data_IF_346193221355
#
_entry.id   IF_346193221355
#
_cell.length_a   1.000
_cell.length_b   1.000
_cell.length_c   1.000
_cell.angle_alpha   90.00
_cell.angle_beta   90.00
_cell.angle_gamma   90.00
#
_symmetry.space_group_name_H-M   'P 1'
#
loop_
_entity.id
_entity.type
_entity.pdbx_description
1 polymer ?
#
# COMPACT_ATOMS: atom_id res chain seq x y z
N UNK A 1 1.70 10.27 32.70
CA UNK A 1 2.45 10.04 31.57
C UNK A 1 1.61 9.23 30.82
N UNK A 2 2.03 9.66 29.65
CA UNK A 2 1.52 9.28 28.51
C UNK A 2 1.75 7.83 27.85
N UNK A 3 0.96 7.11 27.89
CA UNK A 3 1.15 5.72 27.45
C UNK A 3 2.17 5.24 25.88
N UNK A 4 3.31 5.29 25.80
CA UNK A 4 3.84 5.00 24.52
C UNK A 4 3.11 4.33 23.05
N UNK A 5 2.76 2.75 24.01
CA UNK A 5 1.91 2.29 23.31
C UNK A 5 0.35 2.71 22.50
N UNK A 6 0.01 3.63 23.14
CA UNK A 6 -1.55 4.63 22.76
C UNK A 6 -0.86 5.46 21.68
N UNK A 7 0.13 6.22 21.86
CA UNK A 7 0.62 7.00 21.10
C UNK A 7 1.01 6.34 19.82
N UNK A 8 1.72 5.59 19.51
CA UNK A 8 1.80 4.23 18.64
C UNK A 8 0.66 4.31 17.67
N UNK A 9 -0.57 3.82 18.57
CA UNK A 9 -1.57 3.51 18.15
C UNK A 9 -2.10 4.46 17.12
N UNK A 10 -2.31 5.55 17.84
CA UNK A 10 -2.89 6.47 17.33
C UNK A 10 -2.45 6.84 16.29
N UNK A 11 -1.06 7.20 16.27
CA UNK A 11 -0.28 7.35 14.60
C UNK A 11 -0.61 6.19 13.70
N UNK A 12 -0.90 4.90 14.12
CA UNK A 12 -1.11 3.78 12.93
C UNK A 12 -2.81 4.27 12.65
N UNK A 13 -3.13 4.50 13.38
CA UNK A 13 -5.06 4.50 12.94
C UNK A 13 -4.88 6.51 11.90
N UNK A 14 -4.75 6.94 12.72
CA UNK A 14 -4.50 8.20 11.35
C UNK A 14 -3.82 7.91 9.86
N UNK A 15 -2.33 6.97 9.66
CA UNK A 15 -2.00 6.27 8.40
C UNK A 15 -2.75 6.14 8.33
N UNK A 16 -3.62 4.98 8.86
CA UNK A 16 -5.09 4.27 7.94
C UNK A 16 -6.24 5.06 7.46
N UNK A 17 -6.69 6.19 8.30
CA UNK A 17 -7.71 7.28 7.91
C UNK A 17 -6.84 8.04 6.69
N UNK A 18 -5.87 8.60 6.45
CA UNK A 18 -4.92 8.86 5.43
C UNK A 18 -5.17 8.27 4.02
N UNK A 19 -4.69 6.93 4.59
CA UNK A 19 -4.32 5.97 3.30
C UNK A 19 -6.43 5.76 2.82
N UNK A 20 -7.03 5.65 3.50
CA UNK A 20 -8.50 5.98 3.02
C UNK A 20 -8.78 7.31 2.27
N UNK A 21 -8.45 8.02 2.84
CA UNK A 21 -8.36 9.47 1.99
C UNK A 21 -8.04 10.08 0.85
N UNK A 22 -6.74 9.12 0.35
CA UNK A 22 -5.69 9.66 -0.45
C UNK A 22 -6.49 8.90 -1.61
N UNK A 23 -6.76 7.14 -1.11
CA UNK A 23 -7.55 6.21 -1.72
C UNK A 23 -9.09 7.10 -2.31
N UNK A 24 -9.47 7.39 -1.80
CA UNK A 24 -11.14 8.70 -2.03
C UNK A 24 -10.67 9.40 -2.87
N UNK A 25 -9.70 10.66 -2.50
CA UNK A 25 -9.40 11.87 -3.30
C UNK A 25 -8.67 11.83 -4.55
N UNK A 26 -7.49 10.54 -4.34
CA UNK A 26 -6.79 9.85 -5.48
C UNK A 26 -7.04 9.00 -6.43
N UNK A 27 -8.55 8.79 -6.87
CA UNK A 27 -8.48 7.64 -8.04
C UNK A 27 -8.75 7.87 -9.51
N UNK A 28 -7.85 7.32 -10.01
CA UNK A 28 -8.40 7.13 -11.28
C UNK A 28 -7.67 6.33 -12.02
N UNK A 29 -8.06 5.71 -13.68
CA UNK A 29 -7.57 4.82 -14.54
C UNK A 29 -6.59 5.57 -15.30
N UNK A 30 -5.46 4.65 -15.25
CA UNK A 30 -4.19 4.70 -15.72
C UNK A 30 -4.14 4.17 -17.00
N UNK A 31 -4.78 3.52 -17.40
CA UNK A 31 -5.16 2.81 -18.52
C UNK A 31 -6.25 2.43 -19.12
N UNK A 32 -7.60 3.39 -19.89
CA UNK A 32 -8.28 3.67 -20.64
C UNK A 32 -8.93 2.49 -20.52
N UNK A 33 -7.91 1.49 -21.43
CA UNK A 33 -8.94 0.17 -21.95
C UNK A 33 -9.23 -0.92 -20.84
N UNK A 34 -8.52 -0.76 -19.39
CA UNK A 34 -8.68 -1.22 -18.18
C UNK A 34 -9.18 -0.42 -17.37
N UNK A 35 -10.04 0.26 -17.64
CA UNK A 35 -11.00 1.06 -16.30
C UNK A 35 -11.42 0.75 -15.10
N UNK A 36 -11.46 -0.40 -14.89
CA UNK A 36 -11.49 -1.23 -13.60
C UNK A 36 -9.95 -1.24 -12.93
N UNK A 37 -9.09 -0.84 -13.31
CA UNK A 37 -8.08 -0.47 -12.55
C UNK A 37 -7.34 0.78 -12.46
N UNK A 38 -7.96 0.90 -10.89
CA UNK A 38 -7.89 2.17 -10.36
C UNK A 38 -6.87 2.71 -9.73
N UNK A 39 -5.72 3.36 -10.11
CA UNK A 39 -4.30 4.04 -9.63
C UNK A 39 -5.29 4.68 -8.14
N UNK A 40 -4.37 4.33 -7.08
CA UNK A 40 -5.06 4.93 -6.24
C UNK A 40 -3.89 5.17 -4.81
N UNK A 41 -3.41 6.25 -4.04
CA UNK A 41 -2.62 6.65 -3.53
C UNK A 41 -2.08 6.16 -1.93
N UNK A 42 -3.25 4.92 -1.92
CA UNK A 42 -3.33 4.42 -0.51
C UNK A 42 -1.77 3.85 0.20
N UNK A 43 -1.33 2.71 -0.91
CA UNK A 43 -0.07 2.73 -0.32
C UNK A 43 0.83 3.57 0.07
N UNK A 44 1.28 5.29 0.10
CA UNK A 44 2.00 5.82 0.99
C UNK A 44 2.06 5.89 2.28
N UNK A 45 0.83 6.54 2.82
CA UNK A 45 0.33 6.50 3.95
C UNK A 45 1.06 4.86 4.90
N UNK A 46 0.85 3.70 4.09
CA UNK A 46 1.48 2.35 4.75
C UNK A 46 2.61 2.23 4.38
N UNK A 47 3.63 2.70 3.62
CA UNK A 47 4.99 2.26 3.17
C UNK A 47 5.90 3.67 4.37
N UNK A 48 5.11 4.79 4.37
CA UNK A 48 5.50 5.51 5.39
C UNK A 48 5.13 4.80 7.06
N UNK A 49 4.39 4.45 7.37
CA UNK A 49 4.19 3.70 8.60
C UNK A 49 5.09 2.35 8.69
N UNK A 50 5.37 2.01 7.66
CA UNK A 50 6.31 0.99 7.91
C UNK A 50 7.93 1.28 7.59
N UNK A 51 8.33 2.43 6.75
CA UNK A 51 9.41 2.96 7.60
C UNK A 51 9.56 3.24 9.19
N UNK A 52 8.54 3.74 9.35
CA UNK A 52 8.45 4.49 10.99
C UNK A 52 8.18 3.13 11.74
N UNK A 53 7.48 2.70 11.68
CA UNK A 53 7.43 1.96 12.95
C UNK A 53 7.31 0.04 12.77
N UNK A 54 8.12 -0.19 11.49
CA UNK A 54 8.62 -1.69 11.03
C UNK A 54 7.47 -2.29 9.99
N UNK A 55 7.80 -3.64 9.03
CA UNK A 55 6.87 -4.09 8.11
C UNK A 55 5.96 -4.69 9.13
N UNK A 56 6.00 -5.52 10.54
CA UNK A 56 4.91 -5.96 11.03
C UNK A 56 3.57 -4.51 11.45
N UNK A 57 4.16 -3.23 11.43
CA UNK A 57 3.26 -2.24 11.86
C UNK A 57 2.85 -2.10 10.27
N UNK A 58 3.61 -1.98 8.97
CA UNK A 58 3.24 -1.80 7.73
C UNK A 58 1.84 -3.10 7.35
N UNK A 59 1.82 -3.94 7.85
CA UNK A 59 1.11 -5.03 7.61
C UNK A 59 -0.44 -4.69 8.26
N UNK A 60 0.01 -4.47 9.67
CA UNK A 60 -1.19 -4.82 10.35
C UNK A 60 -1.95 -2.91 9.82
N UNK A 61 -1.54 -2.26 9.43
CA UNK A 61 -2.26 -1.04 8.72
C UNK A 61 -2.81 -1.11 7.58
N UNK A 62 -2.14 -1.97 6.49
CA UNK A 62 -2.56 -2.97 5.39
C UNK A 62 -3.96 -3.64 5.59
N UNK A 63 -3.71 -4.75 6.52
CA UNK A 63 -4.82 -5.31 7.03
C UNK A 63 -6.17 -4.65 7.25
N UNK A 64 -6.34 -3.05 8.10
CA UNK A 64 -7.30 -2.76 8.44
C UNK A 64 -7.49 -1.94 7.50
N UNK A 65 -6.76 -1.18 6.82
CA UNK A 65 -7.36 -0.53 5.11
C UNK A 65 -7.49 -1.38 4.36
N UNK A 66 -7.07 -2.39 4.04
CA UNK A 66 -7.75 -3.46 2.73
C UNK A 66 -9.16 -3.85 3.59
N UNK A 67 -9.36 -4.24 4.54
CA UNK A 67 -10.98 -4.55 5.31
C UNK A 67 -11.51 -3.11 5.06
N UNK A 68 -11.51 -1.97 5.39
CA UNK A 68 -12.22 -0.65 5.24
C UNK A 68 -12.54 -0.47 4.07
N UNK A 69 -11.39 -0.51 3.11
CA UNK A 69 -11.94 -0.06 1.72
C UNK A 69 -12.59 -1.24 0.67
N UNK A 70 -12.94 -2.53 1.07
CA UNK A 70 -13.64 -3.18 0.89
C UNK A 70 -15.23 -3.03 1.08
N UNK A 71 -15.27 -2.63 1.77
CA UNK A 71 -16.52 -1.94 2.75
C UNK A 71 -16.96 -0.54 2.40
N UNK A 72 -15.90 0.52 1.68
CA UNK A 72 -15.99 1.50 1.65
C UNK A 72 -15.70 2.13 0.05
N UNK A 73 -14.61 2.43 0.17
CA UNK A 73 -14.11 3.52 -1.32
C UNK A 73 -13.97 1.89 -2.64
N UNK A 74 -14.03 0.78 -2.49
CA UNK A 74 -13.95 -0.05 -2.96
C UNK A 74 -15.20 -1.18 -3.07
N UNK A 75 -16.03 -0.88 -2.90
CA UNK A 75 -17.35 -1.83 -2.29
C UNK A 75 -17.59 -2.74 -3.67
N UNK A 76 -17.39 -2.43 -4.63
CA UNK A 76 -17.73 -2.73 -5.88
C UNK A 76 -16.82 -4.31 -6.20
N UNK A 77 -15.21 -4.00 -5.87
CA UNK A 77 -14.45 -5.46 -5.67
C UNK A 77 -14.75 -6.13 -4.22
N UNK A 78 -15.14 -5.67 -3.58
CA UNK A 78 -15.53 -6.15 -2.42
C UNK A 78 -14.69 -7.61 -1.94
N UNK A 79 -14.91 -8.26 -1.51
CA UNK A 79 -13.95 -9.56 -0.91
C UNK A 79 -12.50 -9.38 -1.60
N UNK A 80 -12.69 -9.80 -3.12
CA UNK A 80 -11.64 -9.56 -4.39
C UNK A 80 -10.61 -8.75 -3.91
N UNK A 81 -10.81 -7.34 -3.95
CA UNK A 81 -9.95 -6.19 -3.79
C UNK A 81 -9.36 -6.45 -2.62
N UNK A 82 -9.97 -6.57 -1.59
CA UNK A 82 -9.46 -6.77 -0.32
C UNK A 82 -8.54 -7.70 -0.25
N UNK A 83 -8.83 -8.87 -0.77
CA UNK A 83 -7.41 -10.28 -0.98
C UNK A 83 -6.39 -9.80 -1.23
N UNK A 84 -6.41 -9.06 -2.84
CA UNK A 84 -5.73 -8.61 -3.41
C UNK A 84 -4.65 -7.34 -3.38
N UNK A 85 -5.51 -6.22 -2.60
CA UNK A 85 -4.69 -5.44 -2.04
C UNK A 85 -3.88 -5.50 -0.81
N UNK A 86 -4.32 -6.41 0.14
CA UNK A 86 -3.80 -7.10 1.48
C UNK A 86 -2.69 -7.60 0.62
N UNK A 87 -2.56 -8.55 0.05
CA UNK A 87 -1.29 -9.21 -0.34
C UNK A 87 -0.62 -8.58 -1.42
N UNK A 88 -1.14 -7.90 -1.97
CA UNK A 88 0.51 -6.50 -3.19
C UNK A 88 0.62 -5.74 -2.03
N UNK A 89 0.06 -4.71 -1.30
CA UNK A 89 0.80 -3.99 -0.61
C UNK A 89 1.35 -4.81 0.72
N UNK A 90 0.96 -5.43 1.00
CA UNK A 90 1.31 -6.26 2.15
C UNK A 90 2.75 -7.09 2.00
N UNK A 91 2.78 -7.21 0.92
CA UNK A 91 4.36 -8.00 0.58
C UNK A 91 5.27 -6.55 0.14
N UNK A 92 4.40 -5.46 -0.29
CA UNK A 92 5.18 -4.55 -0.56
C UNK A 92 5.82 -3.56 0.77
N UNK A 93 5.13 -3.70 1.53
CA UNK A 93 5.59 -2.88 2.85
C UNK A 93 6.19 -3.88 3.75
N UNK A 94 5.94 -5.00 3.63
CA UNK A 94 6.63 -6.25 4.28
C UNK A 94 7.85 -6.28 3.71
N UNK A 95 8.70 -6.30 2.50
CA UNK A 95 10.10 -6.20 2.03
C UNK A 95 10.41 -4.59 1.78
N UNK A 96 9.66 -4.13 1.38
CA UNK A 96 10.20 -2.61 1.75
C UNK A 96 10.78 -2.19 3.87
N UNK A 97 10.07 -2.85 4.18
CA UNK A 97 10.15 -2.45 5.43
C UNK A 97 11.60 -3.90 6.23
N UNK A 98 11.77 -4.68 5.78
CA UNK A 98 12.32 -5.74 5.86
C UNK A 98 13.81 -4.79 5.72
N UNK A 99 13.99 -4.68 4.47
CA UNK A 99 15.07 -4.32 3.81
C UNK A 99 15.98 -2.82 4.77
N UNK A 100 14.60 -1.72 4.55
CA UNK A 100 14.88 -0.50 5.73
C UNK A 100 15.48 -0.91 7.06
N UNK A 101 14.74 -1.79 7.51
CA UNK A 101 15.23 -2.07 8.64
C UNK A 101 16.73 -2.14 9.06
N UNK A 102 16.89 -3.28 7.80
CA UNK A 102 18.16 -3.56 7.85
C UNK A 102 19.22 -2.71 7.91
N UNK A 103 19.45 -1.41 7.37
CA UNK A 103 20.36 -0.49 6.58
C UNK A 103 20.08 0.49 7.10
N UNK A 104 18.56 1.31 7.47
CA UNK A 104 18.26 2.59 8.00
C UNK A 104 19.34 3.64 7.11
N UNK A 105 19.02 3.61 6.17
CA UNK A 105 19.66 4.86 5.28
C UNK A 105 19.22 5.16 4.09
N UNK A 106 19.32 5.79 3.41
CA UNK A 106 18.41 6.37 1.74
C UNK A 106 18.76 5.27 0.94
N UNK A 107 20.01 4.52 0.74
CA UNK A 107 19.97 3.13 -0.05
C UNK A 107 19.18 2.54 0.37
N UNK A 108 18.82 1.84 1.41
CA UNK A 108 17.96 0.64 2.18
C UNK A 108 16.71 1.41 1.95
N UNK A 109 16.24 1.91 1.54
CA UNK A 109 15.06 2.86 1.37
C UNK A 109 14.69 2.36 -0.33
N UNK A 110 15.59 3.11 -1.06
CA UNK A 110 15.22 2.72 -2.38
C UNK A 110 15.20 1.63 -2.60
N UNK A 111 16.55 0.75 -2.50
CA UNK A 111 16.62 -0.72 -2.40
C UNK A 111 15.10 -1.29 -2.12
N UNK A 112 14.60 -1.50 -0.69
CA UNK A 112 13.51 -1.33 -0.34
C UNK A 112 12.16 -1.31 -0.96
N UNK A 113 11.75 0.00 -1.31
CA UNK A 113 10.93 0.36 -2.47
C UNK A 113 11.09 -0.35 -3.96
N UNK A 114 12.46 -0.75 -4.43
CA UNK A 114 11.86 -1.46 -5.44
C UNK A 114 12.05 -2.46 -5.69
N UNK A 115 12.68 -3.45 -4.10
CA UNK A 115 12.65 -4.86 -4.18
C UNK A 115 10.90 -5.01 -3.76
N UNK A 116 10.31 -4.41 -3.04
CA UNK A 116 9.12 -4.41 -2.26
C UNK A 116 7.94 -3.88 -3.71
N UNK A 117 8.14 -2.89 -4.49
CA UNK A 117 7.71 -2.60 -5.64
C UNK A 117 7.77 -4.55 -6.60
N UNK A 118 9.06 -4.72 -6.87
CA UNK A 118 8.83 -6.21 -7.54
C UNK A 118 8.29 -7.28 -7.26
N UNK A 119 8.08 -7.52 -5.92
CA UNK A 119 7.27 -8.10 -5.29
C UNK A 119 5.83 -8.30 -5.20
N UNK A 120 5.62 -6.74 -5.26
CA UNK A 120 4.26 -6.57 -5.35
C UNK A 120 3.52 -6.78 -7.15
N UNK A 121 4.44 -6.63 -8.06
CA UNK A 121 4.04 -6.75 -9.55
C UNK A 121 4.14 -8.59 -9.77
N UNK A 122 4.55 -9.05 -8.93
CA UNK A 122 5.09 -10.23 -8.91
C UNK A 122 3.81 -11.49 -8.39
N UNK A 123 3.38 -10.78 -7.13
CA UNK A 123 2.65 -11.45 -6.73
C UNK A 123 0.95 -11.58 -7.30
N UNK A 124 1.28 -9.95 -8.15
CA UNK A 124 0.04 -9.36 -8.57
C UNK A 124 -0.66 -10.46 -10.11
N UNK A 125 0.13 -11.04 -10.61
CA UNK A 125 0.02 -11.81 -11.93
C UNK A 125 -0.78 -12.98 -11.72
N UNK A 126 -0.54 -14.00 -10.82
CA UNK A 126 -1.28 -14.76 -10.43
C UNK A 126 -2.75 -14.29 -9.95
N UNK A 127 -2.65 -13.39 -8.80
CA UNK A 127 -3.65 -12.89 -8.19
C UNK A 127 -4.73 -12.11 -9.20
N UNK A 128 -4.22 -11.34 -10.59
CA UNK A 128 -5.18 -11.23 -11.47
C UNK A 128 -5.74 -12.34 -12.56
N UNK A 129 -4.45 -13.56 -12.67
CA UNK A 129 -5.10 -14.57 -13.63
C UNK A 129 -6.51 -15.13 -12.94
N UNK A 130 -6.31 -15.39 -11.60
CA UNK A 130 -7.64 -16.22 -10.88
C UNK A 130 -8.48 -15.40 -10.17
N UNK A 131 -8.03 -14.25 -9.89
CA UNK A 131 -9.50 -13.58 -9.14
C UNK A 131 -9.82 -12.52 -9.84
N UNK A 132 -9.10 -11.81 -11.01
CA UNK A 132 -10.05 -10.77 -11.91
C UNK A 132 -11.05 -11.23 -12.64
N UNK A 133 -10.78 -12.85 -12.98
CA UNK A 133 -11.80 -13.11 -13.97
C UNK A 133 -13.49 -13.41 -12.87
N UNK A 134 -13.30 -13.64 -12.07
CA UNK A 134 -13.94 -14.13 -11.24
C UNK A 134 -15.44 -12.26 -10.90
N UNK A 135 -14.25 -11.55 -10.37
CA UNK A 135 -14.78 -10.07 -10.74
C UNK A 135 -15.24 -9.39 -11.99
N UNK A 136 -15.01 -9.60 -13.20
CA UNK A 136 -15.18 -9.62 -14.89
C UNK A 136 -16.33 -10.41 -15.11
N UNK A 137 -16.65 -11.56 -14.06
CA UNK A 137 -17.43 -12.51 -14.92
C UNK A 137 -18.78 -11.76 -13.98
N UNK A 138 -19.09 -11.30 -12.79
CA UNK A 138 -20.24 -10.76 -12.45
C UNK A 138 -20.70 -10.21 -13.56
N UNK A 139 -20.07 -9.52 -14.97
CA UNK A 139 -20.67 -8.39 -15.95
C UNK A 139 -21.46 -9.28 -16.96
N UNK A 140 -21.44 -10.44 -16.71
CA UNK A 140 -22.11 -11.53 -17.74
C UNK A 140 -21.36 -12.25 -18.42
N UNK A 141 -20.31 -12.22 -18.49
CA UNK A 141 -18.73 -13.63 -19.11
C UNK A 141 -18.62 -14.67 -18.13
N UNK A 142 -18.90 -16.04 -18.54
CA UNK A 142 -18.20 -17.02 -18.32
C UNK A 142 -16.59 -16.37 -17.44
N UNK A 143 -16.43 -17.41 -16.50
CA UNK A 143 -15.15 -17.47 -16.22
C UNK A 143 -13.85 -17.69 -17.01
N UNK A 144 -14.34 -18.58 -17.97
CA UNK A 144 -13.10 -19.04 -18.87
C UNK A 144 -13.34 -17.99 -19.95
N UNK A 145 -14.45 -17.72 -21.02
CA UNK A 145 -13.98 -16.07 -21.12
C UNK A 145 -12.98 -14.67 -20.62
N UNK A 146 -13.79 -14.22 -18.97
CA UNK A 146 -13.14 -13.64 -18.44
C UNK A 146 -11.37 -13.88 -18.35
N UNK A 147 -11.34 -15.01 -18.06
CA UNK A 147 -9.67 -15.29 -17.61
C UNK A 147 -8.76 -15.51 -19.56
N UNK A 148 -9.61 -15.66 -19.93
CA UNK A 148 -8.62 -15.80 -21.51
C UNK A 148 -8.53 -14.10 -21.79
N UNK A 149 -9.66 -13.35 -21.60
CA UNK A 149 -9.73 -11.79 -21.27
C UNK A 149 -8.42 -11.30 -20.89
N UNK A 150 -8.51 -11.38 -19.24
CA UNK A 150 -7.04 -11.49 -18.50
C UNK A 150 -5.61 -11.92 -19.11
N UNK A 151 -5.60 -12.91 -19.64
CA UNK A 151 -4.42 -13.55 -20.13
C UNK A 151 -3.83 -12.69 -21.38
N UNK A 152 -5.20 -12.28 -21.89
CA UNK A 152 -4.67 -11.23 -23.66
C UNK A 152 -4.23 -9.83 -22.91
N UNK A 153 -4.64 -9.27 -22.02
CA UNK A 153 -4.31 -8.44 -21.59
C UNK A 153 -3.22 -8.22 -20.26
N UNK A 154 -2.23 -8.95 -20.13
CA UNK A 154 -1.94 -9.95 -18.87
C UNK A 154 -0.56 -8.48 -18.31
N UNK A 155 0.00 -8.34 -19.73
CA UNK A 155 0.86 -7.37 -19.45
C UNK A 155 0.85 -5.92 -19.44
N UNK A 156 -0.61 -5.45 -19.42
CA UNK A 156 -1.02 -4.09 -19.17
C UNK A 156 -1.56 -4.27 -17.71
N UNK A 157 -1.94 -5.35 -16.98
CA UNK A 157 -1.92 -5.64 -15.57
C UNK A 157 -0.44 -5.56 -15.29
N UNK A 158 0.10 -6.03 -15.54
CA UNK A 158 1.92 -6.08 -15.11
C UNK A 158 2.55 -4.81 -15.26
N UNK A 159 2.01 -3.90 -16.34
CA UNK A 159 2.47 -2.38 -16.36
C UNK A 159 1.46 -1.55 -15.43
N UNK A 160 0.22 -1.97 -14.70
CA UNK A 160 -0.35 -0.82 -14.24
C UNK A 160 0.26 -1.01 -12.70
N UNK A 161 0.58 -2.51 -12.56
CA UNK A 161 0.88 -2.54 -10.85
C UNK A 161 2.47 -2.09 -10.84
N UNK A 162 3.35 -2.10 -12.02
CA UNK A 162 4.53 -1.42 -11.84
C UNK A 162 4.66 -0.12 -11.59
N UNK A 163 3.80 0.74 -12.51
CA UNK A 163 3.61 2.11 -12.39
C UNK A 163 3.38 2.22 -10.96
N UNK A 164 1.82 2.05 -11.03
CA UNK A 164 1.04 2.10 -9.39
C UNK A 164 2.56 1.95 -8.28
N UNK A 165 2.92 1.29 -8.43
CA UNK A 165 4.44 0.92 -7.30
C UNK A 165 5.12 1.93 -7.38
N UNK A 166 5.59 1.65 -8.33
CA UNK A 166 6.80 3.40 -8.90
C UNK A 166 6.18 4.40 -8.10
N UNK A 167 5.01 5.14 -8.91
CA UNK A 167 4.72 6.14 -8.20
C UNK A 167 4.11 6.20 -6.82
N UNK A 168 4.07 5.41 -5.92
CA UNK A 168 3.72 5.31 -4.65
C UNK A 168 5.17 4.84 -4.21
N UNK A 169 6.15 4.68 -4.86
CA UNK A 169 7.37 4.59 -4.37
C UNK A 169 8.08 5.86 -3.91
N UNK A 170 7.69 6.83 -5.54
CA UNK A 170 8.46 7.84 -5.55
C UNK A 170 7.62 8.67 -4.87
N UNK A 171 6.72 9.15 -4.58
CA UNK A 171 5.64 10.15 -3.21
C UNK A 171 6.29 9.91 -2.06
N UNK A 172 6.07 8.27 -1.66
CA UNK A 172 6.30 7.73 -0.30
C UNK A 172 8.41 8.16 -0.03
N UNK A 173 8.79 8.45 -1.06
CA UNK A 173 10.73 8.30 -0.95
C UNK A 173 10.79 9.92 -0.41
N UNK A 174 9.79 11.01 -1.29
CA UNK A 174 9.74 12.93 -1.04
C UNK A 174 9.09 12.95 -0.15
N UNK A 175 8.10 12.32 0.66
CA UNK A 175 6.93 12.43 1.73
C UNK A 175 7.64 11.91 3.20
N UNK A 176 8.43 10.96 3.14
CA UNK A 176 9.06 10.22 3.98
C UNK A 176 10.06 11.02 4.39
N UNK A 177 10.63 11.85 4.18
CA UNK A 177 12.14 12.26 4.73
C UNK A 177 11.34 13.54 5.26
N UNK A 178 10.59 14.73 5.33
CA UNK A 178 10.14 16.21 5.79
C UNK A 178 9.48 15.50 6.82
N UNK A 179 8.28 14.46 6.69
CA UNK A 179 7.42 13.60 7.63
C UNK A 179 8.45 12.96 8.79
N UNK A 180 9.32 12.12 8.79
CA UNK A 180 10.48 11.55 9.52
C UNK A 180 10.78 12.56 10.45
N UNK A 181 11.35 13.95 9.94
CA UNK A 181 12.21 14.93 10.86
C UNK A 181 11.00 15.62 12.03
N UNK A 182 9.50 15.69 11.20
CA UNK A 182 8.48 16.14 12.39
C UNK A 182 8.10 15.31 13.45
N UNK A 183 8.12 14.00 12.85
CA UNK A 183 7.95 13.12 13.65
C UNK A 183 8.99 13.00 15.45
N UNK A 184 10.26 12.93 14.51
CA UNK A 184 11.97 13.03 15.64
C UNK A 184 11.79 14.32 16.60
N UNK A 185 11.29 15.68 15.61
CA UNK A 185 11.01 16.69 16.60
C UNK A 185 9.96 16.67 18.00
N UNK A 186 9.18 15.97 17.65
CA UNK A 186 7.91 15.91 18.32
C UNK A 186 8.72 14.86 19.86
N UNK A 187 9.71 14.21 19.54
CA UNK A 187 9.92 12.82 20.49
C UNK A 187 11.20 13.61 21.41
N UNK A 188 11.81 14.70 20.85
CA UNK A 188 12.81 15.23 20.93
C UNK A 188 12.68 16.42 22.17
N UNK A 189 11.10 16.97 22.04
CA UNK A 189 10.95 17.95 22.93
C UNK A 189 9.66 17.60 23.93
N UNK A 190 9.72 16.25 24.33
CA UNK A 190 9.10 15.49 24.89
C UNK A 190 10.10 14.52 26.07
N UNK A 191 11.53 14.78 26.03
CA UNK A 191 12.40 14.43 27.11
C UNK A 191 12.64 15.70 27.69
N UNK A 192 11.69 15.72 28.96
CA UNK A 192 11.99 16.87 30.28
C UNK A 192 13.60 16.85 30.33
N UNK A 193 14.33 17.94 30.31
CA UNK A 193 15.34 17.95 31.09
C UNK A 193 15.49 17.62 32.39
N UNK A 194 16.64 16.29 32.71
CA UNK A 194 16.98 15.93 33.94
C UNK A 194 17.07 17.66 34.89
N UNK A 195 16.55 17.84 35.63
CA UNK A 195 16.84 19.22 36.36
C UNK A 195 18.42 19.13 36.47
N UNK A 196 18.63 20.44 36.70
CA UNK A 196 20.01 21.46 37.70
C UNK A 196 19.03 21.59 38.78
#
# INVERSE_FOLDING_TARGET
MRNKRVEKLVKLALLCAMSLVLMYVVRFPIIPALFFLEYDMADVPILIGTFMYGPVAGLAITAVVSVLQAVTVSASSGWIGCIMHFFATGAFAVIAGVIYRRRHNIRGAIEGLLLGAAAMVIIMVPFNYYLSPIFISGSGMSYAEAQSYVWSYMWSFVAFNALKALINSAVTFVVYKPLSRLFKKEFLKKEPHPGK
#
